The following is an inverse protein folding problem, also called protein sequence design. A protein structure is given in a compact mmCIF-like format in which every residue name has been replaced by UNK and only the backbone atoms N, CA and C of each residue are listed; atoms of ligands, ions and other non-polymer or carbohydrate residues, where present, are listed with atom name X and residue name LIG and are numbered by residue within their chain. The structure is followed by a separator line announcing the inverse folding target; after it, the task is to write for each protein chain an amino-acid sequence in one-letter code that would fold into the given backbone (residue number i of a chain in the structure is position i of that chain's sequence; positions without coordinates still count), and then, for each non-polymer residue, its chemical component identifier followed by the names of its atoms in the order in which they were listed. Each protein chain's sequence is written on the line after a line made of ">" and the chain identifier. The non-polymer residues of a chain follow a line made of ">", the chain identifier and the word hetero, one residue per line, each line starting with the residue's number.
data_IF_895565871013
#
_entry.id   IF_895565871013
#
_cell.length_a   1.000
_cell.length_b   1.000
_cell.length_c   1.000
_cell.angle_alpha   90.00
_cell.angle_beta   90.00
_cell.angle_gamma   90.00
#
_symmetry.space_group_name_H-M   'P 1'
#
loop_
_entity.id
_entity.type
_entity.pdbx_description
1 polymer ?
#
# COMPACT_ATOMS: atom_id res chain seq x y z
N UNK A 1 32.63 -42.32 -4.42
CA UNK A 1 31.18 -42.48 -4.81
C UNK A 1 30.24 -42.01 -3.89
N UNK A 2 29.78 -41.51 -3.36
CA UNK A 2 28.85 -40.30 -4.10
C UNK A 2 28.54 -39.48 -3.26
N UNK A 3 28.20 -37.97 -4.34
CA UNK A 3 27.47 -36.59 -3.85
C UNK A 3 26.29 -36.79 -3.26
N UNK A 4 25.74 -36.63 -2.57
CA UNK A 4 24.30 -36.12 -2.58
C UNK A 4 24.28 -34.79 -1.64
N UNK A 5 23.94 -33.85 -3.03
CA UNK A 5 23.37 -32.12 -2.99
C UNK A 5 22.05 -32.16 -2.48
N UNK A 6 22.14 -31.02 -1.78
CA UNK A 6 20.51 -30.14 -2.18
C UNK A 6 19.32 -30.85 -0.57
N UNK A 7 18.94 -29.64 0.32
CA UNK A 7 18.33 -29.01 -0.06
C UNK A 7 18.52 -27.66 0.89
N UNK A 8 18.64 -26.71 0.82
CA UNK A 8 18.82 -25.34 1.52
C UNK A 8 17.31 -25.24 1.43
N UNK A 9 16.16 -25.40 2.01
CA UNK A 9 15.10 -24.78 2.04
C UNK A 9 14.69 -23.63 2.53
N UNK A 10 14.95 -22.60 2.10
CA UNK A 10 14.61 -21.21 2.16
C UNK A 10 13.32 -21.21 3.17
N UNK A 11 13.39 -20.67 4.40
CA UNK A 11 12.26 -19.97 5.39
C UNK A 11 11.99 -18.89 4.94
N UNK A 12 11.31 -19.09 4.02
CA UNK A 12 10.08 -17.71 3.87
C UNK A 12 9.34 -17.28 4.77
N UNK A 13 9.84 -15.64 5.49
CA UNK A 13 9.53 -15.09 6.34
C UNK A 13 7.77 -15.12 6.63
N UNK A 14 7.23 -15.97 6.98
CA UNK A 14 5.60 -16.09 7.56
C UNK A 14 5.79 -15.08 8.44
N UNK A 15 5.40 -13.77 7.96
CA UNK A 15 6.02 -13.04 9.06
C UNK A 15 5.40 -11.20 8.35
N UNK A 16 4.92 -10.90 7.44
CA UNK A 16 4.68 -9.37 6.70
C UNK A 16 3.13 -9.28 6.71
N UNK A 17 2.62 -9.76 7.45
CA UNK A 17 0.86 -9.57 6.98
C UNK A 17 -0.11 -9.16 8.41
N UNK A 18 1.08 -9.11 9.61
CA UNK A 18 0.72 -9.32 10.97
C UNK A 18 1.30 -7.95 11.93
N UNK A 19 0.99 -6.80 11.80
CA UNK A 19 1.20 -5.47 12.12
C UNK A 19 0.63 -4.18 11.18
N UNK A 20 -0.20 -4.09 10.87
CA UNK A 20 -0.65 -3.40 10.06
C UNK A 20 -1.94 -2.26 10.77
N UNK A 21 -1.86 -2.11 12.84
CA UNK A 21 -2.15 -1.74 13.47
C UNK A 21 -1.82 -0.63 14.57
N UNK A 22 -2.08 0.63 13.65
CA UNK A 22 -2.25 1.98 14.43
C UNK A 22 -1.62 3.02 14.33
N UNK A 23 -0.32 2.85 14.51
CA UNK A 23 0.79 4.31 14.32
C UNK A 23 2.06 4.03 13.43
N UNK A 24 1.69 5.38 13.24
CA UNK A 24 2.67 5.96 12.17
C UNK A 24 2.77 5.36 10.62
N UNK A 25 1.57 5.50 10.30
CA UNK A 25 1.14 5.22 8.91
C UNK A 25 0.65 6.27 8.27
N UNK A 26 0.55 6.54 6.59
CA UNK A 26 0.04 7.58 5.61
C UNK A 26 -0.61 6.31 4.56
N UNK A 27 -1.92 7.02 4.42
CA UNK A 27 -2.18 6.66 2.90
C UNK A 27 -2.36 7.76 1.56
N UNK A 28 -1.47 7.10 0.92
CA UNK A 28 -1.88 7.69 -0.64
C UNK A 28 -2.67 6.47 -1.47
N UNK A 29 -2.79 7.64 -2.34
CA UNK A 29 -4.15 6.79 -3.18
C UNK A 29 -4.13 7.56 -4.42
N UNK A 30 -4.19 6.78 -5.03
CA UNK A 30 -4.26 6.69 -7.08
C UNK A 30 -5.72 6.05 -7.21
N UNK A 31 -6.03 6.93 -8.68
CA UNK A 31 -7.01 6.45 -9.66
C UNK A 31 -7.03 6.44 -10.46
N UNK A 32 -7.29 5.29 -11.19
CA UNK A 32 -6.82 4.53 -12.71
C UNK A 32 -7.99 4.43 -13.46
N UNK A 33 -8.49 4.37 -15.24
CA UNK A 33 -9.24 3.99 -15.53
C UNK A 33 -9.12 1.96 -15.09
N UNK A 34 -10.66 1.54 -15.23
CA UNK A 34 -10.89 0.73 -15.33
C UNK A 34 -11.12 -0.49 -16.72
N UNK A 35 -10.82 0.16 -17.33
CA UNK A 35 -10.65 -0.52 -18.61
C UNK A 35 -8.98 -1.37 -18.86
N UNK A 36 -8.42 -0.90 -18.04
CA UNK A 36 -6.37 -1.16 -18.28
C UNK A 36 -6.56 -1.64 -16.60
N UNK A 37 -7.50 -2.43 -15.76
CA UNK A 37 -7.15 -3.21 -15.17
C UNK A 37 -6.47 -4.15 -14.74
N UNK A 38 -6.45 -5.10 -15.94
CA UNK A 38 -5.28 -6.19 -16.46
C UNK A 38 -4.14 -5.93 -17.01
N UNK A 39 -3.98 -4.56 -16.94
CA UNK A 39 -2.51 -4.08 -17.63
C UNK A 39 -2.00 -3.47 -16.60
N UNK A 40 -0.50 -4.61 -16.34
CA UNK A 40 0.29 -4.54 -15.12
C UNK A 40 0.96 -3.45 -15.16
N UNK A 41 1.68 -2.60 -16.14
CA UNK A 41 2.00 -1.80 -16.42
C UNK A 41 1.54 -0.60 -16.39
N UNK A 42 -0.17 -0.63 -16.13
CA UNK A 42 -0.49 0.88 -15.74
C UNK A 42 -0.82 0.94 -14.47
N UNK A 43 -1.06 -0.42 -14.14
CA UNK A 43 -1.36 -0.46 -12.75
C UNK A 43 -0.23 -0.30 -11.93
N UNK A 44 1.62 -0.42 -12.48
CA UNK A 44 2.46 0.05 -11.55
C UNK A 44 2.63 1.34 -11.60
N UNK A 45 2.39 2.31 -12.77
CA UNK A 45 2.04 3.06 -13.06
C UNK A 45 0.73 4.39 -11.56
N UNK A 46 -0.14 3.73 -11.38
CA UNK A 46 -0.86 3.92 -10.49
C UNK A 46 -0.27 3.75 -8.87
N UNK A 47 0.25 2.38 -8.57
CA UNK A 47 1.15 2.32 -7.81
C UNK A 47 2.36 3.48 -7.36
N UNK A 48 2.96 3.83 -8.53
CA UNK A 48 3.71 4.81 -7.71
C UNK A 48 3.28 6.12 -7.50
N UNK A 49 1.76 6.54 -8.53
CA UNK A 49 1.33 7.78 -8.17
C UNK A 49 0.84 7.79 -6.77
N UNK A 50 0.30 6.61 -6.37
CA UNK A 50 -0.61 6.54 -5.17
C UNK A 50 0.67 6.51 -3.78
N UNK A 51 2.27 5.79 -4.19
CA UNK A 51 3.14 6.47 -3.56
C UNK A 51 3.50 7.78 -3.14
N UNK A 52 3.83 8.32 -4.37
CA UNK A 52 3.96 9.93 -4.29
C UNK A 52 3.07 10.45 -3.93
N UNK A 53 1.91 10.36 -3.80
CA UNK A 53 0.36 10.97 -2.87
C UNK A 53 0.26 10.97 -1.57
N UNK A 54 0.91 9.53 -1.17
CA UNK A 54 1.39 9.29 0.34
C UNK A 54 2.80 10.62 0.70
N UNK A 55 3.66 10.44 0.10
CA UNK A 55 5.27 10.90 0.32
C UNK A 55 4.98 12.69 0.30
N UNK A 56 3.97 13.35 -0.73
CA UNK A 56 3.47 14.35 -0.35
C UNK A 56 2.55 14.30 0.73
N UNK A 57 2.06 14.06 1.57
CA UNK A 57 0.94 14.05 2.61
C UNK A 57 1.89 14.39 3.44
N UNK A 58 3.03 13.13 3.45
CA UNK A 58 3.87 13.13 4.84
C UNK A 58 4.57 14.51 4.85
N UNK A 59 5.47 14.93 3.71
CA UNK A 59 6.16 15.91 3.98
C UNK A 59 5.43 16.95 4.09
N UNK A 60 4.02 17.50 3.96
CA UNK A 60 3.24 18.49 4.64
C UNK A 60 2.99 18.55 6.13
N UNK A 61 3.08 17.26 6.58
CA UNK A 61 3.23 17.08 7.80
C UNK A 61 4.05 16.83 8.59
N UNK A 62 5.25 17.56 7.74
CA UNK A 62 6.84 17.59 8.31
C UNK A 62 7.48 16.30 8.50
N UNK A 63 6.49 15.14 8.13
CA UNK A 63 7.71 13.72 8.09
C UNK A 63 7.76 13.09 7.07
N UNK A 64 8.96 12.01 6.93
CA UNK A 64 9.53 11.57 5.91
C UNK A 64 8.54 10.10 5.72
N UNK A 65 8.46 9.51 4.61
CA UNK A 65 7.91 8.17 4.69
C UNK A 65 9.12 6.90 4.47
N UNK A 66 8.98 5.85 4.87
CA UNK A 66 9.43 4.42 4.85
C UNK A 66 9.27 4.08 3.62
N UNK A 67 9.65 3.88 1.98
CA UNK A 67 9.24 3.72 0.89
C UNK A 67 9.62 2.15 0.61
N UNK A 68 10.09 1.53 1.17
CA UNK A 68 10.32 -0.29 1.38
C UNK A 68 9.36 -0.46 2.22
N UNK A 69 8.33 -0.16 2.94
CA UNK A 69 7.42 -0.47 3.89
C UNK A 69 6.11 -0.38 3.08
N UNK A 70 6.18 0.32 1.94
CA UNK A 70 4.65 0.37 1.04
C UNK A 70 4.16 -0.73 0.84
N UNK A 71 2.80 -0.76 1.01
CA UNK A 71 2.20 -1.57 0.71
C UNK A 71 0.71 -1.38 -0.45
N UNK A 72 0.37 -1.99 -1.43
CA UNK A 72 -0.57 -0.99 -2.07
C UNK A 72 -1.78 -2.11 -1.97
N UNK A 73 -2.89 -1.65 -1.90
CA UNK A 73 -4.12 -2.30 -2.19
C UNK A 73 -5.03 -1.98 -3.65
N UNK A 74 -4.74 -2.79 -4.54
CA UNK A 74 -5.73 -2.44 -5.26
C UNK A 74 -7.28 -2.84 -5.04
N UNK A 75 -8.24 -1.90 -5.41
CA UNK A 75 -9.60 -2.03 -5.21
C UNK A 75 -10.24 -1.49 -6.23
N UNK A 76 -10.94 -2.56 -6.61
CA UNK A 76 -11.63 -2.42 -8.48
C UNK A 76 -12.90 -2.82 -7.06
N UNK A 77 -14.17 -1.99 -8.46
CA UNK A 77 -15.89 -2.64 -7.78
C UNK A 77 -16.30 -4.06 -8.18
N UNK A 78 -15.34 -4.79 -8.53
CA UNK A 78 -15.68 -6.42 -8.78
C UNK A 78 -14.87 -7.19 -7.37
N UNK A 79 -14.48 -6.87 -6.35
CA UNK A 79 -13.72 -7.60 -5.98
C UNK A 79 -13.64 -6.96 -4.41
N UNK A 80 -14.42 -6.04 -3.70
CA UNK A 80 -13.36 -5.15 -2.67
C UNK A 80 -14.61 -4.47 -1.77
N UNK A 81 -14.64 -5.20 -0.74
CA UNK A 81 -15.17 -4.76 0.33
C UNK A 81 -15.44 -3.26 1.19
N UNK A 82 -14.40 -2.25 0.56
CA UNK A 82 -14.26 -0.93 0.88
C UNK A 82 -14.93 -0.31 -0.31
N UNK A 83 -15.68 0.64 0.52
CA UNK A 83 -16.20 1.72 0.01
C UNK A 83 -15.78 3.00 -0.31
N UNK A 84 -15.04 3.19 -1.24
CA UNK A 84 -14.11 3.95 -1.65
C UNK A 84 -14.64 5.55 -2.02
N UNK A 85 -15.69 5.83 -1.79
CA UNK A 85 -16.46 7.10 -2.02
C UNK A 85 -16.86 6.95 -3.51
N UNK A 86 -17.65 8.11 -3.96
CA UNK A 86 -18.38 8.49 -5.16
C UNK A 86 -17.38 9.02 -6.02
N UNK A 87 -16.29 9.27 -5.92
CA UNK A 87 -15.09 9.69 -6.87
C UNK A 87 -14.10 8.19 -7.05
N UNK A 88 -14.50 7.02 -6.59
CA UNK A 88 -14.05 5.80 -6.79
C UNK A 88 -14.99 4.70 -8.17
N UNK A 89 -16.17 5.33 -7.91
CA UNK A 89 -16.97 4.51 -8.75
C UNK A 89 -16.26 4.41 -10.32
N UNK A 90 -16.54 3.03 -11.16
CA UNK A 90 -15.68 2.88 -12.57
C UNK A 90 -14.64 3.42 -12.51
N UNK A 91 -13.77 3.24 -11.55
CA UNK A 91 -12.14 3.26 -11.35
C UNK A 91 -11.60 2.46 -11.02
N UNK A 92 -10.24 2.58 -11.19
CA UNK A 92 -9.16 0.94 -10.41
C UNK A 92 -9.11 2.45 -9.18
N UNK A 93 -9.45 1.89 -8.15
CA UNK A 93 -8.27 2.82 -6.80
C UNK A 93 -7.17 1.99 -6.64
N UNK A 94 -6.02 2.59 -6.29
CA UNK A 94 -4.90 1.83 -5.93
C UNK A 94 -4.92 2.85 -4.37
N UNK A 95 -4.58 2.12 -3.13
CA UNK A 95 -4.26 2.60 -1.58
C UNK A 95 -2.98 2.16 -2.20
N UNK A 96 -2.21 3.28 -1.54
CA UNK A 96 -0.46 2.62 -0.38
C UNK A 96 -0.67 3.18 0.74
N UNK A 97 -0.58 2.03 1.33
CA UNK A 97 -0.09 2.53 3.38
C UNK A 97 1.02 2.11 3.46
N UNK A 98 1.77 3.10 3.92
CA UNK A 98 3.20 3.77 3.60
C UNK A 98 3.59 4.04 5.79
N UNK A 99 4.81 3.10 5.96
CA UNK A 99 5.40 4.08 7.31
C UNK A 99 6.40 5.13 7.11
N UNK A 100 5.48 5.90 8.08
CA UNK A 100 6.49 7.48 8.55
C UNK A 100 7.58 7.41 9.48
N UNK A 101 8.48 8.61 9.49
CA UNK A 101 9.63 8.52 10.21
C UNK A 101 9.69 9.65 10.28
N UNK A 102 10.22 10.82 11.70
CA UNK A 102 9.96 11.73 11.88
C UNK A 102 9.84 12.39 13.10
N UNK A 103 9.68 13.30 13.88
CA UNK A 103 9.47 14.29 14.70
C UNK A 103 8.13 14.05 14.47
N UNK A 104 7.33 13.68 15.34
CA UNK A 104 5.77 13.80 15.53
C UNK A 104 5.01 12.29 14.46
N UNK A 105 5.68 11.69 13.54
CA UNK A 105 5.34 10.41 13.36
C UNK A 105 4.85 10.04 13.76
N UNK A 106 4.89 9.11 15.78
CA UNK A 106 4.17 8.45 16.27
C UNK A 106 2.69 9.27 16.76
N UNK A 107 2.61 10.27 16.35
CA UNK A 107 1.34 10.91 16.61
C UNK A 107 0.26 10.93 14.85
N UNK A 108 0.86 10.48 13.74
CA UNK A 108 -0.07 10.13 12.71
C UNK A 108 -0.31 8.56 12.90
N UNK A 109 -1.63 8.82 12.58
CA UNK A 109 -2.96 7.22 12.31
C UNK A 109 -3.63 7.40 10.92
N UNK A 110 -2.97 7.01 10.14
CA UNK A 110 -4.14 6.56 9.10
C UNK A 110 -5.30 5.87 9.65
N UNK A 111 -6.13 6.74 9.27
CA UNK A 111 -7.67 6.83 9.90
C UNK A 111 -7.98 5.83 8.34
N UNK A 112 -8.25 5.28 7.91
CA UNK A 112 -9.01 4.60 7.46
C UNK A 112 -10.80 4.78 7.95
N UNK A 113 -11.83 4.51 6.65
CA UNK A 113 -13.10 4.91 7.26
C UNK A 113 -12.74 3.18 7.72
N UNK A 114 -13.09 3.46 9.23
CA UNK A 114 -13.53 2.45 10.53
C UNK A 114 -15.24 2.94 9.69
N UNK A 115 -15.67 1.55 9.31
CA UNK A 115 -17.53 1.72 9.24
C UNK A 115 -18.31 1.85 10.54
N UNK A 116 -18.52 3.03 10.26
CA UNK A 116 -19.94 3.78 10.82
C UNK A 116 -21.24 3.03 10.92
#
# INVERSE_FOLDING_TARGET
>A
MSRRSEHASEREPAGKLAAMNGNNTIFGWAFGDSARAGDEDYLATIRDESLENARQDAARQGVQIDPSTAVFTVVSEDNSLIDAGESARGRITVRCTVHVEGPGAEEIHAEGPMNG
#
